data_IF_621522291920
#
_entry.id   IF_621522291920
#
_cell.length_a   1.000
_cell.length_b   1.000
_cell.length_c   1.000
_cell.angle_alpha   90.00
_cell.angle_beta   90.00
_cell.angle_gamma   90.00
#
_symmetry.space_group_name_H-M   'P 1'
#
loop_
_entity.id
_entity.type
_entity.pdbx_description
1 polymer ?
#
# COMPACT_ATOMS: atom_id res chain seq x y z
N UNK A 1 13.99 1.19 -2.41
CA UNK A 1 12.48 -0.38 -2.69
C UNK A 1 12.32 0.53 -4.28
N UNK A 2 13.18 -0.60 -4.84
CA UNK A 2 13.42 -0.19 -6.58
C UNK A 2 12.13 -1.48 -7.25
N UNK A 3 11.81 -1.26 -8.22
CA UNK A 3 10.76 -2.62 -8.87
C UNK A 3 12.14 -3.08 -9.30
N UNK A 4 11.95 -4.55 -9.64
CA UNK A 4 12.76 -4.98 -10.55
C UNK A 4 12.20 -5.31 -12.07
N UNK A 5 13.57 -5.17 -12.92
CA UNK A 5 12.80 -5.36 -14.54
C UNK A 5 12.34 -6.24 -15.02
N UNK A 6 12.16 -7.53 -14.68
CA UNK A 6 11.90 -8.51 -15.24
C UNK A 6 10.24 -8.51 -15.18
N UNK A 7 9.56 -8.48 -13.56
CA UNK A 7 8.25 -7.81 -13.18
C UNK A 7 7.68 -6.96 -14.27
N UNK A 8 8.00 -5.77 -14.59
CA UNK A 8 7.80 -4.82 -15.43
C UNK A 8 8.08 -4.97 -16.53
N UNK A 9 8.53 -5.89 -17.45
CA UNK A 9 8.58 -6.45 -18.59
C UNK A 9 7.45 -7.43 -18.70
N UNK A 10 7.21 -8.36 -17.94
CA UNK A 10 6.17 -9.16 -17.87
C UNK A 10 4.72 -8.84 -17.82
N UNK A 11 4.30 -7.68 -16.58
CA UNK A 11 3.71 -7.21 -17.02
C UNK A 11 3.21 -6.54 -18.16
N UNK A 12 4.48 -5.64 -18.64
CA UNK A 12 3.89 -5.04 -19.75
C UNK A 12 3.15 -5.97 -20.97
N UNK A 13 4.26 -7.38 -21.69
CA UNK A 13 3.12 -7.89 -22.49
C UNK A 13 2.13 -8.49 -21.50
N UNK A 14 1.46 -9.11 -20.57
CA UNK A 14 0.27 -9.13 -20.29
C UNK A 14 -0.74 -8.21 -20.51
N UNK A 15 -0.54 -7.16 -20.30
CA UNK A 15 -1.33 -5.91 -20.68
C UNK A 15 -1.47 -6.09 -22.02
N UNK A 16 -0.37 -6.06 -22.67
CA UNK A 16 -1.22 -6.27 -24.44
C UNK A 16 -1.33 -7.60 -24.49
N UNK A 17 -1.10 -8.27 -24.48
CA UNK A 17 -1.89 -9.55 -24.99
C UNK A 17 -3.39 -9.57 -24.39
N UNK A 18 -3.75 -9.22 -23.22
CA UNK A 18 -5.03 -9.33 -22.17
C UNK A 18 -5.44 -7.90 -23.19
N UNK A 19 -5.42 -6.48 -23.48
CA UNK A 19 -6.07 -5.52 -24.45
C UNK A 19 -6.45 -5.72 -25.59
N UNK A 20 -5.23 -6.36 -26.02
CA UNK A 20 -5.54 -6.54 -27.88
C UNK A 20 -6.54 -8.01 -28.29
N UNK A 21 -6.76 -8.83 -27.11
CA UNK A 21 -7.80 -9.85 -27.50
C UNK A 21 -9.38 -9.38 -26.43
N UNK A 22 -9.28 -9.03 -25.74
CA UNK A 22 -10.58 -8.29 -24.66
C UNK A 22 -11.23 -7.25 -24.98
N UNK A 23 -9.87 -6.41 -24.88
CA UNK A 23 -10.59 -4.28 -24.88
C UNK A 23 -11.03 -3.77 -26.24
N UNK A 24 -11.60 -2.95 -25.57
CA UNK A 24 -12.07 -2.19 -26.96
C UNK A 24 -11.27 -1.36 -27.54
N UNK A 25 -10.33 -0.87 -26.29
CA UNK A 25 -9.15 0.01 -26.30
C UNK A 25 -7.81 -0.62 -26.90
N UNK A 26 -7.78 -1.47 -27.46
CA UNK A 26 -6.49 -1.88 -28.78
C UNK A 26 -6.84 -1.99 -29.94
N UNK A 27 -8.53 -1.45 -29.91
CA UNK A 27 -9.36 -1.48 -31.47
C UNK A 27 -8.62 -0.29 -31.97
N UNK A 28 -8.89 0.16 -33.86
CA UNK A 28 -8.34 0.94 -34.27
C UNK A 28 -8.97 2.50 -34.48
N UNK A 29 -8.79 2.67 -32.96
CA UNK A 29 -9.09 4.04 -32.22
C UNK A 29 -8.09 4.79 -31.82
N UNK A 30 -8.24 6.69 -31.76
CA UNK A 30 -7.23 7.67 -31.23
C UNK A 30 -8.11 7.49 -29.76
N UNK A 31 -7.29 7.39 -28.73
CA UNK A 31 -7.91 7.71 -27.07
C UNK A 31 -6.66 8.04 -26.52
N UNK A 32 -7.21 8.69 -25.34
CA UNK A 32 -5.96 9.19 -24.86
C UNK A 32 -5.24 8.15 -24.01
N UNK A 33 -5.70 6.47 -24.13
CA UNK A 33 -5.37 5.70 -23.32
C UNK A 33 -3.99 5.21 -23.91
N UNK A 34 -4.14 5.74 -25.37
CA UNK A 34 -3.28 5.18 -26.38
C UNK A 34 -2.51 6.27 -26.44
N UNK A 35 -2.28 7.95 -25.89
CA UNK A 35 -1.76 8.80 -26.03
C UNK A 35 -1.89 9.53 -27.58
N UNK A 36 -3.60 9.36 -27.52
CA UNK A 36 -4.01 9.92 -28.85
C UNK A 36 -3.48 9.11 -29.91
N UNK A 37 -2.51 8.28 -30.24
CA UNK A 37 -2.17 7.32 -31.30
C UNK A 37 -3.14 6.44 -31.69
N UNK A 38 -3.62 6.07 -33.21
CA UNK A 38 -4.22 5.00 -33.18
C UNK A 38 -3.93 3.32 -33.01
N UNK A 39 -2.39 3.29 -33.31
CA UNK A 39 -1.31 2.07 -33.01
C UNK A 39 -0.65 2.44 -31.98
N UNK A 40 -1.09 3.39 -31.08
CA UNK A 40 -0.43 3.42 -29.85
C UNK A 40 -0.59 2.31 -28.76
N UNK A 41 -0.11 1.93 -27.36
CA UNK A 41 0.58 1.17 -26.68
C UNK A 41 -1.06 1.80 -25.82
N UNK A 42 -1.65 0.53 -24.83
CA UNK A 42 -2.79 0.85 -24.39
C UNK A 42 -1.89 0.85 -22.44
N UNK A 43 -2.15 1.61 -22.11
CA UNK A 43 -1.48 2.12 -20.73
C UNK A 43 -2.35 2.01 -19.43
N UNK A 44 -3.48 1.17 -19.54
CA UNK A 44 -4.64 0.84 -18.45
C UNK A 44 -4.38 -0.20 -17.77
N UNK A 45 -5.52 -0.39 -16.64
CA UNK A 45 -4.63 -1.60 -16.13
C UNK A 45 -6.10 -2.69 -16.84
N UNK A 46 -5.60 -4.08 -16.84
CA UNK A 46 -6.43 -4.95 -17.94
C UNK A 46 -7.15 -5.63 -16.78
N UNK A 47 -8.88 -5.54 -17.39
CA UNK A 47 -9.80 -6.00 -16.64
C UNK A 47 -10.56 -5.34 -15.62
N UNK A 48 -11.13 -5.52 -14.74
CA UNK A 48 -12.03 -4.93 -13.90
C UNK A 48 -11.38 -3.95 -12.46
N UNK A 49 -12.09 -2.76 -12.19
CA UNK A 49 -11.82 -2.28 -10.89
C UNK A 49 -11.56 -2.87 -9.55
N UNK A 50 -12.79 -4.14 -9.55
CA UNK A 50 -12.75 -4.81 -8.15
C UNK A 50 -11.05 -6.35 -8.82
N UNK A 51 -10.94 -6.28 -9.76
CA UNK A 51 -9.87 -6.99 -9.91
C UNK A 51 -8.44 -6.39 -9.41
N UNK A 52 -8.24 -5.28 -10.00
CA UNK A 52 -7.47 -4.32 -9.70
C UNK A 52 -6.86 -4.00 -8.26
N UNK A 53 -8.40 -4.12 -7.53
CA UNK A 53 -8.22 -3.76 -5.69
C UNK A 53 -7.95 -4.91 -4.94
N UNK A 54 -8.72 -5.87 -5.47
CA UNK A 54 -8.26 -7.53 -5.28
C UNK A 54 -6.74 -7.40 -5.25
N UNK A 55 -6.10 -7.65 -6.10
CA UNK A 55 -4.85 -7.43 -6.67
C UNK A 55 -3.84 -6.44 -5.89
N UNK A 56 -4.28 -5.40 -5.67
CA UNK A 56 -2.90 -4.27 -4.75
C UNK A 56 -3.30 -4.87 -3.04
N UNK A 57 -4.40 -5.04 -2.60
CA UNK A 57 -4.47 -5.58 -1.57
C UNK A 57 -3.69 -6.22 -0.75
N UNK A 58 -2.83 -7.21 -1.27
CA UNK A 58 -2.20 -7.99 -1.13
C UNK A 58 -0.67 -7.29 -2.11
N UNK A 59 0.27 -6.56 -1.31
CA UNK A 59 1.56 -6.50 -1.84
C UNK A 59 2.63 -7.55 -2.15
N UNK A 60 2.95 -7.75 -3.62
CA UNK A 60 4.08 -8.82 -3.94
C UNK A 60 5.46 -8.07 -3.59
N UNK A 61 5.81 -8.75 -2.54
CA UNK A 61 7.08 -8.02 -2.35
C UNK A 61 8.32 -8.50 -2.48
N UNK A 62 8.47 -10.05 -3.73
CA UNK A 62 9.00 -10.35 -4.53
C UNK A 62 9.30 -9.74 -5.79
N UNK A 63 8.85 -9.00 -6.19
CA UNK A 63 8.70 -8.19 -7.53
C UNK A 63 9.61 -6.94 -6.85
N UNK A 64 10.21 -6.46 -5.61
CA UNK A 64 10.97 -5.56 -5.37
C UNK A 64 12.30 -5.65 -5.20
N UNK A 65 13.09 -5.02 -5.70
CA UNK A 65 14.43 -4.92 -4.87
C UNK A 65 14.34 -3.98 -3.50
N UNK A 66 14.27 -5.06 -2.19
CA UNK A 66 14.06 -4.15 -0.85
C UNK A 66 15.32 -3.99 -0.49
N UNK A 67 15.80 -2.89 -0.02
CA UNK A 67 17.06 -2.18 0.34
C UNK A 67 16.75 -1.70 1.81
N UNK A 68 17.94 -2.23 2.94
CA UNK A 68 17.63 -1.03 4.15
C UNK A 68 17.89 0.37 3.92
N UNK A 69 17.33 1.55 4.63
CA UNK A 69 17.50 2.63 4.34
C UNK A 69 18.62 3.62 5.24
N UNK A 70 19.15 2.46 6.88
CA UNK A 70 20.19 2.54 6.99
C UNK A 70 20.96 1.50 7.57
N UNK A 71 22.69 1.65 7.84
CA UNK A 71 23.42 0.46 7.95
C UNK A 71 22.83 -0.49 8.94
N UNK A 72 22.58 0.33 10.02
CA UNK A 72 21.67 -0.55 11.45
C UNK A 72 20.41 -0.65 10.58
N UNK A 73 20.06 -2.20 10.24
CA UNK A 73 18.89 -2.55 10.24
C UNK A 73 17.37 -2.54 10.77
N UNK A 74 18.38 -2.27 12.25
CA UNK A 74 17.04 -1.87 13.57
C UNK A 74 16.77 -0.82 13.52
N UNK A 75 16.97 0.25 13.03
CA UNK A 75 16.87 1.89 13.28
C UNK A 75 15.65 2.17 13.23
N UNK A 76 14.75 1.69 12.87
CA UNK A 76 13.18 1.69 12.62
C UNK A 76 12.26 1.21 14.03
N UNK A 77 13.03 0.68 14.78
CA UNK A 77 12.62 0.66 15.80
C UNK A 77 12.75 1.67 17.62
N UNK A 78 13.43 3.40 16.32
CA UNK A 78 13.41 4.36 17.25
C UNK A 78 14.19 3.68 18.37
N UNK A 79 13.48 5.01 19.37
CA UNK A 79 14.04 4.83 20.65
C UNK A 79 13.34 3.76 21.86
N UNK A 80 12.74 2.78 20.86
CA UNK A 80 11.79 2.05 21.81
C UNK A 80 10.83 2.39 22.58
N UNK A 81 10.18 3.05 22.10
CA UNK A 81 8.69 3.90 23.25
C UNK A 81 7.36 3.63 21.86
N UNK A 82 6.80 3.20 22.74
CA UNK A 82 5.07 3.64 22.37
C UNK A 82 4.47 4.88 22.07
N UNK A 83 3.58 5.46 21.30
CA UNK A 83 2.85 6.05 21.16
C UNK A 83 1.93 6.73 22.71
N UNK A 84 1.18 5.28 23.14
CA UNK A 84 0.66 4.63 24.02
C UNK A 84 1.41 5.30 25.62
N UNK A 85 2.74 5.09 25.62
CA UNK A 85 3.87 5.04 26.93
C UNK A 85 3.74 6.79 26.62
N UNK A 86 4.23 7.32 25.84
CA UNK A 86 4.09 8.77 25.41
C UNK A 86 2.44 9.60 26.44
N UNK A 87 1.97 8.76 26.18
CA UNK A 87 0.64 9.92 26.27
C UNK A 87 0.23 9.17 27.75
N UNK A 88 0.74 8.26 28.37
CA UNK A 88 0.39 7.98 29.86
C UNK A 88 1.03 8.79 30.48
N UNK A 89 2.48 8.78 30.32
CA UNK A 89 3.44 10.21 30.86
C UNK A 89 2.90 11.83 30.84
N UNK A 90 2.34 11.88 30.02
CA UNK A 90 1.26 13.29 29.85
C UNK A 90 0.01 13.17 30.53
N UNK A 91 -0.27 12.23 31.29
CA UNK A 91 -1.67 11.87 32.30
C UNK A 91 -2.48 12.19 31.14
N UNK A 92 -2.46 11.23 29.81
CA UNK A 92 -3.52 10.41 29.53
C UNK A 92 -4.17 8.98 29.78
N UNK A 93 -5.54 9.00 30.16
CA UNK A 93 -5.87 7.47 30.78
C UNK A 93 -5.95 7.10 29.51
N UNK A 94 -4.66 6.01 29.58
CA UNK A 94 -4.98 4.79 28.36
C UNK A 94 -4.32 3.53 28.82
N UNK A 95 -4.59 2.21 27.90
CA UNK A 95 -4.23 0.92 28.07
C UNK A 95 -3.29 0.46 28.54
N UNK A 96 -1.64 0.44 28.84
CA UNK A 96 -0.90 -0.24 28.91
C UNK A 96 -0.51 -1.55 28.36
N UNK A 97 -1.80 -2.12 28.80
CA UNK A 97 -1.84 -3.74 28.79
C UNK A 97 -3.25 -4.16 27.45
N UNK A 98 -3.28 -3.94 26.41
CA UNK A 98 -4.41 -4.12 26.03
C UNK A 98 -4.39 -5.96 25.53
N UNK A 99 -3.33 -6.77 25.29
CA UNK A 99 -2.96 -7.91 25.27
C UNK A 99 -3.58 -8.74 26.06
N UNK A 100 -3.83 -7.69 27.82
CA UNK A 100 -4.57 -9.02 28.82
C UNK A 100 -5.95 -8.75 28.63
N UNK A 101 -6.97 -10.06 28.45
CA UNK A 101 -8.06 -10.08 27.82
C UNK A 101 -8.99 -10.79 28.22
N UNK A 102 -10.45 -10.40 28.67
CA UNK A 102 -11.24 -11.33 28.91
C UNK A 102 -11.90 -12.49 28.05
N UNK A 103 -12.16 -11.15 26.81
CA UNK A 103 -12.37 -12.17 25.66
C UNK A 103 -11.49 -12.19 24.78
N UNK A 104 -11.43 -13.15 23.62
CA UNK A 104 -10.69 -13.53 22.16
C UNK A 104 -11.83 -12.69 21.32
N UNK A 105 -11.03 -11.33 21.30
CA UNK A 105 -11.44 -9.82 20.23
C UNK A 105 -10.75 -9.61 20.16
N UNK A 106 -9.91 -9.79 18.81
CA UNK A 106 -8.56 -8.88 18.32
C UNK A 106 -7.74 -8.14 19.51
N UNK A 107 -6.57 -7.48 19.10
CA UNK A 107 -5.95 -6.40 19.75
C UNK A 107 -5.15 -5.46 19.46
N UNK A 108 -5.01 -4.27 19.40
CA UNK A 108 -3.81 -3.63 18.63
C UNK A 108 -3.57 -2.61 19.64
N UNK A 109 -2.30 -2.53 19.75
CA UNK A 109 -1.63 -1.51 21.17
C UNK A 109 -2.03 0.29 20.52
N UNK A 110 -2.29 0.64 19.41
CA UNK A 110 -3.23 1.93 18.67
C UNK A 110 -4.96 1.47 18.64
N UNK A 111 -5.23 0.66 19.56
CA UNK A 111 -6.41 0.62 19.96
C UNK A 111 -6.90 1.59 21.02
N UNK A 112 -7.16 2.97 20.20
CA UNK A 112 -7.95 4.41 20.78
C UNK A 112 -9.42 3.67 21.12
N UNK A 113 -9.41 3.09 21.86
CA UNK A 113 -11.12 3.12 22.05
C UNK A 113 -11.98 3.95 22.32
N UNK A 114 -11.52 5.45 22.46
CA UNK A 114 -12.29 6.62 22.94
C UNK A 114 -11.50 8.03 22.03
N UNK A 115 -11.94 8.89 21.52
CA UNK A 115 -11.35 9.98 21.21
C UNK A 115 -10.67 10.27 19.74
N UNK A 116 -11.91 10.92 18.98
CA UNK A 116 -11.06 11.76 18.02
C UNK A 116 -9.92 12.49 17.91
N UNK A 117 -9.05 12.16 18.73
CA UNK A 117 -7.75 12.98 18.91
C UNK A 117 -6.65 13.19 17.87
N UNK A 118 -6.65 12.05 17.12
CA UNK A 118 -5.49 11.27 15.80
C UNK A 118 -5.55 11.77 14.76
N UNK A 119 -6.33 12.21 14.38
CA UNK A 119 -6.54 13.17 12.79
C UNK A 119 -5.18 14.70 12.43
N UNK A 120 -5.13 15.12 13.68
CA UNK A 120 -4.62 16.55 13.42
C UNK A 120 -3.11 16.66 13.62
N UNK A 121 -1.96 15.12 13.73
CA UNK A 121 -0.79 15.55 13.74
C UNK A 121 -0.44 15.38 11.90
N UNK A 122 -0.98 14.93 11.36
CA UNK A 122 -0.23 14.59 9.68
C UNK A 122 -0.27 15.58 9.27
N UNK A 123 -0.79 17.00 9.46
CA UNK A 123 -0.74 18.24 8.59
C UNK A 123 0.48 19.91 9.35
N UNK A 124 1.53 18.63 10.42
CA UNK A 124 2.60 19.51 10.42
C UNK A 124 4.10 18.79 10.09
N UNK A 125 4.09 18.32 8.87
CA UNK A 125 6.08 18.22 7.93
C UNK A 125 5.60 18.91 6.86
#
# INVERSE_FOLDING_TARGET
MEVKQLPTTQWNEHLDNWHNKYSVWAGNCRSWYKANRKDGRVYIWPGSMLHLLKTMKTPRFEDFNITYRSDNVWDFLGNGRTQIEELDERGADVDLAPFIRDQDVPWAIDNFSTVEAVVDWEHKL
#
